data_IF_896902927239
#
_entry.id   IF_896902927239
#
_cell.length_a   1.000
_cell.length_b   1.000
_cell.length_c   1.000
_cell.angle_alpha   90.00
_cell.angle_beta   90.00
_cell.angle_gamma   90.00
#
_symmetry.space_group_name_H-M   'P 1'
#
loop_
_entity.id
_entity.type
_entity.pdbx_description
1 polymer ?
#
# COMPACT_ATOMS: atom_id res chain seq x y z
N UNK A 1 -12.46 -5.43 -19.38
CA UNK A 1 -12.40 -4.06 -18.48
C UNK A 1 -12.69 -4.53 -17.36
N UNK A 2 -11.52 -3.86 -16.17
CA UNK A 2 -11.74 -4.24 -14.70
C UNK A 2 -12.44 -3.47 -14.21
N UNK A 3 -13.06 -3.69 -14.06
CA UNK A 3 -14.01 -2.52 -12.79
C UNK A 3 -13.43 -2.05 -11.84
N UNK A 4 -12.88 -0.76 -12.08
CA UNK A 4 -11.69 0.09 -10.90
C UNK A 4 -12.71 0.56 -9.34
N UNK A 5 -13.05 -1.18 -9.00
CA UNK A 5 -13.84 -0.71 -7.58
C UNK A 5 -12.80 -1.24 -6.68
N UNK A 6 -12.78 0.24 -5.49
CA UNK A 6 -11.80 -0.08 -4.45
C UNK A 6 -12.40 -1.36 -3.70
N UNK A 7 -11.61 -2.35 -3.33
CA UNK A 7 -11.33 -3.65 -2.41
C UNK A 7 -12.79 -3.55 -1.17
N UNK A 8 -13.06 -4.25 -1.09
CA UNK A 8 -14.51 -4.06 0.05
C UNK A 8 -13.65 -4.94 1.31
N UNK A 9 -13.19 -4.54 2.08
CA UNK A 9 -12.73 -5.59 3.31
C UNK A 9 -14.11 -5.33 3.97
N UNK A 10 -13.52 -6.53 4.94
CA UNK A 10 -14.53 -7.20 6.21
C UNK A 10 -14.59 -6.15 7.16
N UNK A 11 -15.32 -5.59 7.77
CA UNK A 11 -14.81 -4.46 9.25
C UNK A 11 -14.94 -5.51 10.67
N UNK A 12 -14.27 -5.51 11.50
CA UNK A 12 -14.40 -5.80 12.93
C UNK A 12 -14.17 -4.60 13.44
N UNK A 13 -15.26 -3.93 14.21
CA UNK A 13 -14.77 -2.74 14.99
C UNK A 13 -15.73 -3.28 16.66
N UNK A 14 -14.37 -2.68 17.39
CA UNK A 14 -15.09 -2.53 18.62
C UNK A 14 -15.58 -1.16 19.32
N UNK A 15 -16.96 -1.32 19.50
CA UNK A 15 -17.83 -0.40 19.52
C UNK A 15 -17.05 0.49 21.13
N UNK A 16 -16.53 -0.04 21.69
CA UNK A 16 -16.05 0.23 23.26
C UNK A 16 -15.18 1.42 22.90
N UNK A 17 -13.76 0.56 22.12
CA UNK A 17 -12.38 1.32 22.36
C UNK A 17 -12.12 2.35 21.01
N UNK A 18 -13.75 1.99 20.14
CA UNK A 18 -13.34 2.56 18.38
C UNK A 18 -12.30 2.49 17.69
N UNK A 19 -11.21 1.09 17.88
CA UNK A 19 -10.28 0.28 17.39
C UNK A 19 -11.53 -0.42 16.03
N UNK A 20 -10.55 -0.37 15.20
CA UNK A 20 -11.28 -1.09 13.86
C UNK A 20 -9.93 -1.78 12.97
N UNK A 21 -10.18 -3.15 12.66
CA UNK A 21 -9.76 -4.05 11.70
C UNK A 21 -10.44 -4.21 10.49
N UNK A 22 -9.37 -4.14 9.43
CA UNK A 22 -10.01 -4.41 8.18
C UNK A 22 -9.29 -5.63 7.29
N UNK A 23 -9.89 -6.89 7.12
CA UNK A 23 -9.71 -7.95 6.44
C UNK A 23 -10.30 -7.76 4.83
N UNK A 24 -8.66 -7.56 4.56
CA UNK A 24 -8.73 -7.71 2.99
C UNK A 24 -8.74 -8.96 2.36
N UNK A 25 -9.44 -9.94 1.94
CA UNK A 25 -9.27 -11.00 1.10
C UNK A 25 -8.48 -11.10 0.08
N UNK A 26 -7.54 -12.28 0.13
CA UNK A 26 -6.98 -12.33 -1.39
C UNK A 26 -7.82 -13.14 -2.22
N UNK A 27 -8.25 -12.89 -3.32
CA UNK A 27 -8.91 -13.40 -4.14
C UNK A 27 -8.42 -14.34 -4.67
N UNK A 28 -8.87 -14.94 -5.52
CA UNK A 28 -8.21 -16.63 -6.32
C UNK A 28 -7.99 -15.44 -7.82
N UNK A 29 -6.96 -15.40 -8.30
CA UNK A 29 -5.86 -14.75 -9.56
C UNK A 29 -5.76 -13.39 -9.42
N UNK A 30 -5.83 -13.22 -7.87
CA UNK A 30 -5.03 -11.63 -7.50
C UNK A 30 -3.38 -11.99 -7.35
N UNK A 31 -2.99 -11.30 -8.40
CA UNK A 31 -1.24 -11.72 -8.79
C UNK A 31 -0.71 -10.58 -8.05
N UNK A 32 -1.41 -9.30 -7.82
CA UNK A 32 -0.83 -8.72 -6.90
C UNK A 32 -0.90 -8.33 -5.65
N UNK A 33 -1.65 -8.98 -4.86
CA UNK A 33 -1.89 -9.14 -3.25
C UNK A 33 -1.04 -10.47 -3.21
N UNK A 34 -1.54 -11.47 -4.12
CA UNK A 34 -0.13 -12.46 -3.57
C UNK A 34 1.14 -12.46 -3.31
N UNK A 35 1.70 -11.36 -4.60
CA UNK A 35 3.30 -11.20 -4.53
C UNK A 35 3.07 -9.97 -3.17
N UNK A 36 2.45 -9.23 -2.78
CA UNK A 36 2.63 -8.67 -1.57
C UNK A 36 2.71 -8.98 -0.36
N UNK A 37 1.88 -10.31 -0.45
CA UNK A 37 1.40 -11.38 0.62
C UNK A 37 3.44 -12.04 0.42
N UNK A 38 3.39 -12.51 -0.38
CA UNK A 38 4.78 -13.78 -0.47
C UNK A 38 6.09 -12.54 0.18
N UNK A 39 5.68 -11.00 0.10
CA UNK A 39 6.96 -10.22 0.07
C UNK A 39 7.34 -9.80 1.55
N UNK A 40 6.11 -10.12 2.18
CA UNK A 40 5.77 -9.30 3.79
C UNK A 40 7.05 -9.80 4.28
N UNK A 41 7.45 -8.77 5.30
CA UNK A 41 8.67 -8.91 6.29
C UNK A 41 8.26 -9.22 7.61
N UNK A 42 8.89 -10.03 8.63
CA UNK A 42 8.93 -10.41 9.65
C UNK A 42 9.54 -9.24 10.75
N UNK A 43 8.89 -8.76 11.48
CA UNK A 43 9.08 -7.47 12.10
C UNK A 43 8.79 -7.71 13.65
N UNK A 44 10.17 -7.42 14.41
CA UNK A 44 9.79 -7.06 16.11
C UNK A 44 8.94 -6.04 16.89
N UNK A 45 7.99 -5.65 17.31
CA UNK A 45 7.39 -4.56 17.50
C UNK A 45 7.56 -4.55 18.65
N UNK A 46 8.48 -5.82 19.41
CA UNK A 46 8.44 -5.51 20.98
C UNK A 46 6.94 -5.89 22.23
N UNK A 47 7.27 -6.63 23.06
CA UNK A 47 6.05 -6.28 23.94
C UNK A 47 5.18 -5.45 24.08
N UNK A 48 3.43 -5.90 24.07
CA UNK A 48 3.08 -7.02 23.87
C UNK A 48 2.57 -7.88 22.58
N UNK A 49 3.75 -7.29 21.44
CA UNK A 49 3.02 -7.38 20.23
C UNK A 49 3.93 -8.81 19.72
N UNK A 50 5.20 -8.68 20.00
CA UNK A 50 6.50 -9.23 19.26
C UNK A 50 6.43 -9.42 17.88
N UNK A 51 6.62 -10.39 17.48
CA UNK A 51 7.14 -11.02 15.71
C UNK A 51 6.00 -10.47 15.01
N UNK A 52 5.89 -9.79 14.06
CA UNK A 52 4.45 -9.76 13.56
C UNK A 52 4.93 -9.45 11.66
N UNK A 53 4.17 -9.71 10.82
CA UNK A 53 4.11 -9.83 9.41
C UNK A 53 3.27 -8.27 8.79
N UNK A 54 4.22 -7.25 8.39
CA UNK A 54 4.08 -6.19 7.58
C UNK A 54 4.31 -6.32 6.38
N UNK A 55 3.41 -5.53 4.99
CA UNK A 55 4.03 -5.21 4.22
C UNK A 55 5.36 -4.90 3.76
N UNK A 56 5.84 -4.72 2.96
CA UNK A 56 6.93 -4.43 2.18
C UNK A 56 6.89 -3.07 1.75
N UNK A 57 7.74 -1.98 1.95
CA UNK A 57 7.36 -0.71 1.59
C UNK A 57 7.05 -0.46 0.52
N UNK A 58 7.57 -1.02 -0.74
CA UNK A 58 6.76 -0.97 -2.09
C UNK A 58 5.31 -1.26 -2.60
N UNK A 59 5.18 -2.61 -1.99
CA UNK A 59 3.53 -2.99 -1.25
C UNK A 59 2.71 -1.64 -0.66
N UNK A 60 3.13 -1.52 0.16
CA UNK A 60 2.41 0.19 1.11
C UNK A 60 2.14 1.00 -0.33
N UNK A 61 3.44 1.59 -1.12
CA UNK A 61 3.21 2.54 -2.04
C UNK A 61 1.97 2.03 -3.23
N UNK A 62 2.18 1.07 -3.81
CA UNK A 62 1.65 0.44 -4.41
C UNK A 62 -0.03 0.63 -4.21
N UNK A 63 -0.37 -0.05 -2.85
CA UNK A 63 -1.57 -0.09 -2.48
C UNK A 63 -2.37 1.45 -1.76
N UNK A 64 -1.21 2.27 -1.75
CA UNK A 64 -1.89 3.68 -1.51
C UNK A 64 -2.35 4.36 -2.71
N UNK A 65 -1.54 4.06 -3.88
CA UNK A 65 -1.43 4.52 -5.11
C UNK A 65 -2.92 4.28 -5.73
N UNK A 66 -3.33 2.91 -5.42
CA UNK A 66 -4.40 2.13 -5.70
C UNK A 66 -5.32 3.13 -5.36
N UNK A 67 -5.29 3.09 -3.77
CA UNK A 67 -6.49 3.91 -2.95
C UNK A 67 -6.44 5.44 -3.67
N UNK A 68 -5.55 6.07 -3.57
CA UNK A 68 -5.10 7.59 -4.17
C UNK A 68 -6.51 7.90 -5.49
N UNK A 69 -6.07 6.97 -6.68
CA UNK A 69 -6.89 7.04 -7.98
C UNK A 69 -8.23 6.82 -7.22
N UNK A 70 -8.85 6.13 -6.49
CA UNK A 70 -10.05 6.37 -6.00
C UNK A 70 -10.35 7.33 -5.59
N UNK A 71 -9.63 7.74 -4.18
CA UNK A 71 -10.67 8.83 -2.96
C UNK A 71 -10.58 10.00 -3.51
N UNK A 72 -8.82 10.02 -4.41
CA UNK A 72 -8.07 11.63 -4.67
C UNK A 72 -7.98 12.47 -2.66
N UNK A 73 -7.50 11.31 -1.65
CA UNK A 73 -7.25 12.05 -0.32
C UNK A 73 -5.80 12.00 -0.37
N UNK A 74 -5.26 13.50 0.20
CA UNK A 74 -3.32 13.53 -0.02
C UNK A 74 -3.48 12.98 1.24
N UNK A 75 -4.12 12.79 2.34
CA UNK A 75 -3.02 11.86 2.91
C UNK A 75 -2.40 10.57 2.75
N UNK A 76 -2.89 9.77 1.43
CA UNK A 76 -2.12 8.90 0.67
C UNK A 76 -0.87 9.54 -0.08
N UNK A 77 -1.07 10.68 -0.42
CA UNK A 77 0.17 11.48 -1.12
C UNK A 77 1.28 11.71 0.03
N UNK A 78 0.75 11.64 0.90
CA UNK A 78 1.76 12.16 2.25
C UNK A 78 2.39 11.09 2.73
N UNK A 79 1.78 9.88 2.88
CA UNK A 79 2.68 8.93 3.35
C UNK A 79 3.92 7.81 2.17
N UNK A 80 3.05 8.48 1.13
CA UNK A 80 3.87 7.69 0.07
C UNK A 80 5.08 8.80 -0.41
N UNK A 81 5.02 9.53 -0.01
CA UNK A 81 6.00 10.79 0.11
C UNK A 81 6.83 10.38 1.41
N UNK A 82 6.23 10.01 2.59
CA UNK A 82 7.19 10.26 3.62
C UNK A 82 8.22 8.90 2.94
N UNK A 83 7.37 7.60 3.21
CA UNK A 83 8.17 6.30 2.91
C UNK A 83 9.12 6.54 1.37
N UNK A 84 8.87 7.01 0.60
CA UNK A 84 10.42 7.66 -0.57
C UNK A 84 11.07 8.04 0.04
N UNK A 85 11.20 9.37 0.92
CA UNK A 85 11.99 10.54 0.66
C UNK A 85 12.53 9.67 2.48
N UNK A 86 11.85 8.75 2.82
CA UNK A 86 12.96 8.18 4.28
C UNK A 86 13.39 6.83 3.53
N UNK A 87 13.33 5.98 2.76
CA UNK A 87 13.98 5.00 2.14
C UNK A 87 14.84 5.37 1.38
N UNK A 88 14.45 6.29 0.14
CA UNK A 88 15.48 6.67 -1.06
C UNK A 88 15.60 5.39 -1.90
N UNK A 89 16.89 5.55 -1.95
CA UNK A 89 17.36 4.59 -2.85
C UNK A 89 17.64 2.96 -2.27
N UNK A 90 16.75 2.61 -0.97
CA UNK A 90 16.67 1.29 -0.24
C UNK A 90 14.93 0.72 -1.02
N UNK A 91 14.43 1.42 -1.90
CA UNK A 91 13.25 1.11 -2.75
C UNK A 91 13.28 0.26 -3.55
N UNK A 92 13.01 -0.54 -4.02
CA UNK A 92 12.61 -1.97 -5.31
C UNK A 92 12.28 -1.20 -6.12
N UNK A 93 12.74 -0.06 -7.02
CA UNK A 93 12.22 0.60 -8.28
C UNK A 93 11.58 0.02 -9.46
N UNK A 94 12.15 -1.10 -9.49
CA UNK A 94 11.93 -2.14 -10.71
C UNK A 94 10.38 -2.93 -10.48
N UNK A 95 10.31 -3.32 -9.07
CA UNK A 95 9.09 -4.02 -8.81
C UNK A 95 8.07 -2.69 -9.02
N UNK A 96 8.18 -1.65 -8.09
CA UNK A 96 7.28 -0.30 -8.38
C UNK A 96 6.90 -0.02 -9.23
N UNK A 97 7.92 0.00 -10.68
CA UNK A 97 7.10 0.17 -12.15
C UNK A 97 6.54 -0.92 -12.79
N UNK A 98 7.06 -1.65 -12.35
CA UNK A 98 6.33 -2.81 -12.93
C UNK A 98 4.78 -3.54 -12.80
N UNK A 99 4.48 -3.08 -11.09
CA UNK A 99 3.52 -3.47 -10.89
C UNK A 99 2.56 -1.61 -11.22
N UNK A 100 3.11 -0.74 -11.37
CA UNK A 100 2.31 0.75 -11.84
C UNK A 100 1.87 0.62 -12.48
N UNK A 101 2.90 -0.19 -13.81
CA UNK A 101 2.49 -0.48 -15.18
C UNK A 101 1.45 -1.52 -15.33
N UNK A 102 1.82 -2.58 -14.57
CA UNK A 102 0.72 -3.87 -14.49
C UNK A 102 -1.11 -3.64 -13.93
N UNK A 103 -0.96 -2.61 -13.24
CA UNK A 103 -1.89 -1.93 -12.36
C UNK A 103 -2.94 -0.20 -13.52
N UNK A 104 -1.99 -0.38 -14.18
CA UNK A 104 -2.28 1.22 -14.57
C UNK A 104 -2.18 2.29 -13.72
N UNK A 105 -1.23 2.34 -12.86
CA UNK A 105 -1.20 3.38 -12.16
C UNK A 105 -0.07 4.58 -12.60
N UNK A 106 0.28 4.56 -13.74
CA UNK A 106 1.36 5.24 -13.98
C UNK A 106 0.73 7.07 -14.02
N UNK A 107 0.37 7.15 -14.07
CA UNK A 107 -0.04 8.85 -13.97
C UNK A 107 -0.43 8.94 -12.58
N UNK A 108 -1.12 8.05 -11.59
CA UNK A 108 -0.80 8.93 -10.27
C UNK A 108 0.59 8.79 -9.39
N UNK A 109 1.05 7.75 -10.50
CA UNK A 109 3.26 7.66 -9.71
C UNK A 109 3.43 9.04 -10.38
N UNK A 110 3.32 9.36 -11.28
CA UNK A 110 4.28 10.45 -11.99
C UNK A 110 3.92 11.82 -11.30
N UNK A 111 2.50 11.69 -10.72
CA UNK A 111 2.14 13.21 -9.85
C UNK A 111 2.66 13.03 -8.78
N UNK A 112 2.86 11.95 -7.59
CA UNK A 112 3.22 11.76 -6.67
C UNK A 112 4.95 12.00 -6.40
N UNK A 113 5.49 11.47 -7.73
CA UNK A 113 7.09 11.78 -8.00
C UNK A 113 7.30 13.43 -8.12
N UNK A 114 6.47 13.58 -9.14
CA UNK A 114 6.57 15.12 -8.57
C UNK A 114 6.48 16.00 -7.51
N UNK A 115 5.10 15.56 -6.41
CA UNK A 115 5.05 16.05 -5.53
C UNK A 115 6.15 15.95 -4.26
N UNK A 116 6.74 14.76 -4.73
CA UNK A 116 7.93 14.40 -3.75
C UNK A 116 9.38 15.24 -3.85
N UNK A 117 9.54 15.44 -5.14
CA UNK A 117 10.60 16.36 -6.01
C UNK A 117 10.51 17.95 -5.46
N UNK A 118 9.33 18.36 -5.30
CA UNK A 118 9.06 19.81 -4.61
C UNK A 118 8.70 19.93 -3.43
N UNK A 119 9.36 18.80 -2.45
CA UNK A 119 8.93 18.96 -0.47
C UNK A 119 10.43 18.95 -0.78
#
# INVERSE_FOLDING_TARGET
MIEHRADLPINAIDMNSGYKVEFFLLKPGDAFRASGLARRRLIDLGPPLGEVYVHAPEDLVLNKLHYYRISQQPEHVRDIASIVLNLGQGLDYDYIERWVQTLNLTEEWQEIQQRVIDL
#
